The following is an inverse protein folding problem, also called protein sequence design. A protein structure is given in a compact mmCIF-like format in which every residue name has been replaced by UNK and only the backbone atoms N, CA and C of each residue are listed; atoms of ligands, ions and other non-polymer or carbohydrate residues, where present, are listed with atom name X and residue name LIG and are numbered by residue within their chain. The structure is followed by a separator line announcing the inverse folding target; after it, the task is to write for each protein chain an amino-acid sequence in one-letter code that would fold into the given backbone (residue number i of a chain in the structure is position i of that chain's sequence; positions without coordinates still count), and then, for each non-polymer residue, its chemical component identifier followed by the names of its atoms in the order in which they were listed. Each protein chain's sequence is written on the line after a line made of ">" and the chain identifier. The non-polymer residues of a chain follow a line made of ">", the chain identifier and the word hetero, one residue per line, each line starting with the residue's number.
data_IF_493059700144
#
_entry.id   IF_493059700144
#
_cell.length_a   1.000
_cell.length_b   1.000
_cell.length_c   1.000
_cell.angle_alpha   90.00
_cell.angle_beta   90.00
_cell.angle_gamma   90.00
#
_symmetry.space_group_name_H-M   'P 1'
#
loop_
_entity.id
_entity.type
_entity.pdbx_description
1 polymer ?
#
# COMPACT_ATOMS: atom_id res chain seq x y z
N UNK A 1 4.78 20.56 32.52
CA UNK A 1 5.73 20.33 31.08
C UNK A 1 6.07 19.22 31.24
N UNK A 2 5.55 18.62 29.98
CA UNK A 2 5.95 17.11 30.06
C UNK A 2 7.24 17.12 28.65
N UNK A 3 8.41 16.35 28.99
CA UNK A 3 9.78 16.17 28.46
C UNK A 3 9.32 14.87 27.64
N UNK A 4 9.16 15.45 26.03
CA UNK A 4 8.99 14.32 25.14
C UNK A 4 10.59 13.81 24.98
N UNK A 5 10.25 12.16 25.25
CA UNK A 5 11.50 11.57 24.64
C UNK A 5 10.99 11.12 23.05
N UNK A 6 12.70 12.06 22.60
CA UNK A 6 12.59 11.43 21.16
C UNK A 6 13.32 9.49 21.40
N UNK A 7 12.19 8.53 20.93
CA UNK A 7 12.79 7.17 21.04
C UNK A 7 13.57 7.05 19.70
N UNK A 8 14.94 6.92 19.92
CA UNK A 8 15.72 6.70 18.63
C UNK A 8 15.73 4.88 18.23
N UNK A 9 15.22 4.47 18.59
CA UNK A 9 15.40 2.65 19.03
C UNK A 9 14.88 2.24 17.39
N UNK A 10 15.76 1.54 16.79
CA UNK A 10 14.86 0.75 15.18
C UNK A 10 15.40 -0.41 15.66
N UNK A 11 14.44 -1.32 16.57
CA UNK A 11 15.19 -2.88 16.83
C UNK A 11 13.64 -3.27 16.45
N UNK A 12 12.44 -2.60 16.17
CA UNK A 12 11.02 -3.68 15.51
C UNK A 12 10.32 -2.96 14.52
N UNK A 13 10.43 -2.28 13.53
CA UNK A 13 10.32 -2.10 12.55
C UNK A 13 9.81 -2.32 11.38
N UNK A 14 8.50 -2.99 10.82
CA UNK A 14 8.18 -3.29 9.47
C UNK A 14 8.59 -2.36 8.53
N UNK A 15 9.65 -1.88 7.83
CA UNK A 15 9.72 -1.56 6.62
C UNK A 15 8.82 -1.80 5.50
N UNK A 16 8.31 -0.57 5.56
CA UNK A 16 7.15 -0.80 4.59
C UNK A 16 7.36 -0.21 3.28
N UNK A 17 6.89 -1.54 2.24
CA UNK A 17 7.48 -1.92 0.65
C UNK A 17 6.81 -1.03 0.24
N UNK A 18 7.21 0.28 -0.04
CA UNK A 18 6.32 0.86 -0.73
C UNK A 18 6.83 0.74 -2.03
N UNK A 19 6.26 0.73 -3.39
CA UNK A 19 6.50 0.76 -4.58
C UNK A 19 6.02 1.90 -5.22
N UNK A 20 6.68 2.43 -5.96
CA UNK A 20 6.46 4.09 -6.55
C UNK A 20 5.51 3.73 -7.59
N UNK A 21 4.49 4.73 -7.47
CA UNK A 21 3.44 4.85 -8.53
C UNK A 21 3.78 6.01 -9.51
N UNK A 22 3.97 7.17 -9.23
CA UNK A 22 4.06 8.36 -10.04
C UNK A 22 5.38 9.25 -9.54
N UNK A 23 6.27 10.09 -10.20
CA UNK A 23 6.83 11.13 -10.35
C UNK A 23 5.75 12.76 -9.98
N UNK A 24 5.65 12.68 -8.41
CA UNK A 24 5.24 14.25 -8.44
C UNK A 24 6.23 15.64 -9.14
N UNK A 25 7.32 15.52 -8.31
CA UNK A 25 8.04 16.59 -8.38
C UNK A 25 9.61 16.49 -7.77
N UNK A 26 10.54 16.67 -8.35
CA UNK A 26 12.26 16.92 -8.04
C UNK A 26 12.53 18.21 -8.01
N UNK A 27 13.03 18.00 -7.15
CA UNK A 27 13.66 18.99 -6.20
C UNK A 27 15.46 19.29 -6.35
N UNK A 28 15.96 20.41 -6.58
CA UNK A 28 17.11 20.74 -7.11
C UNK A 28 17.71 21.77 -6.13
N UNK A 29 19.22 21.83 -6.11
CA UNK A 29 19.54 23.08 -5.03
C UNK A 29 19.05 24.46 -6.13
N UNK A 30 18.52 25.13 -5.60
CA UNK A 30 18.25 26.65 -5.83
C UNK A 30 19.02 28.08 -4.77
N UNK A 31 19.44 27.48 -3.66
CA UNK A 31 20.20 28.35 -2.46
C UNK A 31 18.90 29.42 -1.64
N UNK A 32 17.89 28.28 -2.00
CA UNK A 32 16.61 29.44 -1.20
C UNK A 32 15.49 28.38 -0.94
N UNK A 33 14.65 28.31 0.02
CA UNK A 33 13.74 27.46 0.33
C UNK A 33 12.39 27.51 -0.84
N UNK A 34 12.45 26.62 -1.04
CA UNK A 34 11.22 26.41 -2.06
C UNK A 34 9.92 26.04 -1.78
N UNK A 35 8.57 26.51 -2.16
CA UNK A 35 7.36 25.79 -1.75
C UNK A 35 6.84 24.73 -2.54
N UNK A 36 5.56 24.06 -1.56
CA UNK A 36 5.33 22.67 -2.76
C UNK A 36 4.04 22.95 -1.73
N UNK A 37 3.03 22.75 -2.84
CA UNK A 37 1.56 22.68 -2.25
C UNK A 37 0.79 21.27 -2.72
N UNK A 38 0.35 20.25 -1.24
CA UNK A 38 0.00 19.01 -2.36
C UNK A 38 -1.31 18.98 -1.21
N UNK A 39 -2.51 18.43 -2.50
CA UNK A 39 -3.47 18.39 -2.27
C UNK A 39 -3.82 17.10 -1.09
N UNK A 40 -4.85 16.62 -0.46
CA UNK A 40 -5.09 15.07 0.10
C UNK A 40 -4.95 14.29 -0.95
N UNK A 41 -3.82 13.28 0.00
CA UNK A 41 -3.46 12.02 -0.55
C UNK A 41 -1.85 11.57 0.11
N UNK A 42 -1.50 10.05 0.09
CA UNK A 42 -0.51 10.04 0.46
C UNK A 42 1.62 9.90 -0.37
N UNK A 43 1.71 10.60 0.15
CA UNK A 43 3.28 11.06 -0.83
C UNK A 43 4.70 10.64 0.09
N UNK A 44 5.50 9.90 -0.84
CA UNK A 44 6.83 9.33 -0.45
C UNK A 44 7.32 10.77 -0.94
N UNK A 45 8.19 11.31 0.26
CA UNK A 45 9.63 11.70 0.05
C UNK A 45 11.19 10.89 0.34
N UNK A 46 11.73 11.16 -0.40
CA UNK A 46 13.41 10.75 -0.97
C UNK A 46 14.12 12.19 -0.41
N UNK A 47 14.88 12.09 0.19
CA UNK A 47 15.48 13.13 0.46
C UNK A 47 17.30 12.30 0.83
N UNK A 48 18.00 13.14 -0.04
CA UNK A 48 19.36 13.02 0.22
C UNK A 48 20.13 14.50 0.26
N UNK A 49 21.04 14.13 0.95
CA UNK A 49 22.09 15.37 1.88
C UNK A 49 22.73 15.83 0.72
N UNK A 50 23.45 16.67 0.94
CA UNK A 50 24.55 17.07 -0.01
C UNK A 50 26.30 16.43 0.26
N UNK A 51 27.21 16.46 -0.43
CA UNK A 51 28.63 15.66 -0.15
C UNK A 51 29.22 17.22 0.36
N UNK A 52 30.11 16.80 1.41
CA UNK A 52 31.37 17.84 1.78
C UNK A 52 31.90 17.86 0.08
N UNK A 53 32.35 19.12 0.67
CA UNK A 53 33.74 19.69 -0.18
C UNK A 53 35.25 19.10 -0.14
N UNK A 54 35.65 18.89 -1.45
CA UNK A 54 36.90 18.06 -1.59
C UNK A 54 38.14 19.40 -1.35
N UNK A 55 39.57 18.58 -1.23
CA UNK A 55 40.36 19.16 -1.32
C UNK A 55 41.36 18.51 -2.61
N UNK A 56 42.98 18.67 -2.36
CA UNK A 56 43.44 18.42 -3.72
C UNK A 56 43.74 16.99 -3.82
N UNK A 57 43.30 16.26 -2.91
CA UNK A 57 43.87 14.65 -2.62
C UNK A 57 42.87 13.69 -1.93
N UNK A 58 41.70 13.88 -1.12
CA UNK A 58 40.75 13.69 -0.73
C UNK A 58 39.38 14.35 -0.80
N UNK A 59 38.27 13.27 -1.13
CA UNK A 59 36.86 13.86 -1.16
C UNK A 59 36.28 13.91 0.05
N UNK A 60 35.44 14.90 -0.12
CA UNK A 60 34.55 15.10 0.82
C UNK A 60 33.79 14.10 1.29
N UNK A 61 32.77 14.08 2.47
CA UNK A 61 31.98 12.83 3.20
C UNK A 61 30.49 13.01 1.94
N UNK A 62 29.93 11.95 1.91
CA UNK A 62 28.65 11.58 0.57
C UNK A 62 27.44 11.73 1.97
N UNK A 63 26.62 12.88 1.56
CA UNK A 63 25.37 12.84 2.54
C UNK A 63 24.21 11.27 2.46
N UNK A 64 24.00 11.72 3.44
CA UNK A 64 22.90 10.65 3.93
C UNK A 64 21.05 10.38 2.87
N UNK A 65 21.17 9.74 3.00
CA UNK A 65 19.48 9.29 2.20
C UNK A 65 18.67 8.94 3.12
N UNK A 66 17.39 9.26 3.02
CA UNK A 66 16.03 9.08 4.00
C UNK A 66 14.94 9.15 3.46
N UNK A 67 14.19 7.97 3.24
CA UNK A 67 12.90 8.07 2.82
C UNK A 67 11.63 8.11 3.73
N UNK A 68 10.40 8.70 3.55
CA UNK A 68 9.39 9.29 4.67
C UNK A 68 7.94 9.29 3.81
N UNK A 69 7.18 8.50 4.32
CA UNK A 69 5.86 8.55 4.11
C UNK A 69 4.86 9.34 5.18
N UNK A 70 3.88 10.24 4.26
CA UNK A 70 3.39 11.64 4.70
C UNK A 70 1.91 11.05 4.17
N UNK A 71 0.72 11.27 5.06
CA UNK A 71 -1.00 10.99 4.78
C UNK A 71 -1.09 12.61 4.89
N UNK A 72 -1.54 13.37 4.07
CA UNK A 72 -2.43 14.65 4.28
C UNK A 72 -3.84 13.91 4.12
N UNK A 73 -4.54 14.13 5.04
CA UNK A 73 -6.02 13.69 5.76
C UNK A 73 -6.79 14.67 5.03
N UNK A 74 -6.90 16.32 5.44
CA UNK A 74 -8.13 17.04 4.84
C UNK A 74 -7.28 18.29 4.44
N UNK A 75 -7.56 19.23 3.37
CA UNK A 75 -7.15 20.22 3.12
C UNK A 75 -5.75 19.95 2.22
N UNK A 76 -5.24 21.16 1.49
CA UNK A 76 -4.08 20.99 1.04
C UNK A 76 -2.94 21.60 1.64
N UNK A 77 -2.15 20.90 1.98
CA UNK A 77 -0.58 21.25 2.89
C UNK A 77 0.23 22.04 2.32
N UNK A 78 1.07 23.21 2.67
CA UNK A 78 2.28 23.47 1.90
C UNK A 78 3.31 23.42 3.05
N UNK A 79 4.44 22.56 1.65
CA UNK A 79 5.65 21.90 2.39
C UNK A 79 6.41 22.93 2.15
N UNK A 80 7.79 23.29 3.18
CA UNK A 80 8.55 24.21 2.54
C UNK A 80 9.97 23.33 2.22
N UNK A 81 10.96 23.44 1.34
CA UNK A 81 11.41 22.48 0.82
C UNK A 81 12.99 22.99 1.19
N UNK A 82 14.02 22.82 1.52
CA UNK A 82 15.22 23.02 1.01
C UNK A 82 16.73 21.93 0.63
N UNK A 83 16.90 22.10 -0.23
CA UNK A 83 18.02 21.14 -0.85
C UNK A 83 19.23 21.29 -0.65
N UNK A 84 19.99 20.55 0.08
CA UNK A 84 21.75 20.83 0.78
C UNK A 84 22.11 20.93 -0.48
N UNK A 85 23.24 22.02 -0.25
CA UNK A 85 24.72 22.29 -1.88
C UNK A 85 25.39 22.02 -1.14
N UNK A 86 26.19 21.26 -2.15
CA UNK A 86 27.89 20.54 -1.64
C UNK A 86 28.86 21.53 -1.02
N UNK A 87 29.36 21.22 -0.14
CA UNK A 87 29.85 22.11 0.40
C UNK A 87 31.46 22.72 -0.63
N UNK A 88 32.06 24.01 -0.51
CA UNK A 88 33.39 24.36 -1.18
C UNK A 88 34.38 23.64 -1.09
N UNK A 89 34.74 22.98 -2.15
CA UNK A 89 36.10 22.97 -2.50
C UNK A 89 37.27 23.50 -2.33
N UNK A 90 38.10 23.00 -1.91
CA UNK A 90 39.68 23.52 -0.90
C UNK A 90 40.35 23.44 -1.80
N UNK A 91 41.24 23.55 -2.79
CA UNK A 91 42.89 23.57 -3.12
C UNK A 91 43.95 23.42 -2.67
N UNK A 92 43.75 24.68 -1.92
CA UNK A 92 45.33 25.62 -0.88
C UNK A 92 44.91 25.51 0.15
N UNK A 93 46.17 25.93 0.97
CA UNK A 93 46.31 26.01 2.78
C UNK A 93 45.78 27.30 2.86
N UNK A 94 45.16 28.06 3.66
CA UNK A 94 44.35 29.02 3.71
C UNK A 94 43.28 29.28 4.78
N UNK A 95 42.73 30.11 4.56
CA UNK A 95 41.56 30.73 5.27
C UNK A 95 40.16 29.68 5.66
N UNK A 96 39.47 29.94 6.33
CA UNK A 96 38.43 29.12 6.78
C UNK A 96 37.16 29.09 5.36
N UNK A 97 36.52 28.16 4.69
CA UNK A 97 35.69 27.44 3.84
C UNK A 97 34.32 27.95 4.62
N UNK A 98 33.14 28.83 3.79
CA UNK A 98 31.68 28.37 4.29
C UNK A 98 31.93 27.34 3.97
N UNK A 99 30.10 26.90 4.88
CA UNK A 99 29.79 25.05 4.77
C UNK A 99 28.49 25.53 3.20
N UNK A 100 28.46 24.27 2.75
CA UNK A 100 27.01 24.69 1.84
C UNK A 100 25.86 25.16 2.61
N UNK A 101 25.24 25.59 1.69
CA UNK A 101 23.73 25.88 1.72
C UNK A 101 22.67 24.64 2.64
N UNK A 102 21.74 24.62 3.19
CA UNK A 102 21.46 25.83 4.43
C UNK A 102 22.28 25.38 5.43
N UNK A 103 22.50 24.95 5.84
CA UNK A 103 23.54 24.49 7.13
C UNK A 103 24.61 24.12 7.24
N UNK A 104 25.53 23.82 6.13
CA UNK A 104 26.23 23.23 5.76
C UNK A 104 27.57 23.86 7.58
N UNK A 105 28.73 23.03 7.76
CA UNK A 105 29.72 23.63 9.06
C UNK A 105 30.98 23.90 7.69
N UNK A 106 31.41 25.32 8.44
CA UNK A 106 32.44 25.70 8.07
C UNK A 106 33.56 25.00 8.20
N UNK A 107 34.52 25.30 7.46
CA UNK A 107 36.05 24.49 7.55
C UNK A 107 36.82 25.52 8.45
N UNK A 108 37.89 24.95 9.16
CA UNK A 108 38.69 25.61 10.02
C UNK A 108 40.09 26.21 9.33
N UNK A 109 41.12 27.31 9.96
CA UNK A 109 41.88 27.92 8.99
C UNK A 109 43.09 27.25 8.97
N UNK A 110 43.30 26.57 8.37
CA UNK A 110 44.75 25.76 8.12
C UNK A 110 46.06 26.26 8.51
N UNK A 111 46.19 27.80 8.34
CA UNK A 111 47.20 28.77 8.02
C UNK A 111 48.60 28.38 9.31
N UNK A 112 48.59 27.49 10.00
CA UNK A 112 49.04 26.89 11.18
C UNK A 112 50.35 25.19 10.84
N UNK A 113 49.62 24.66 9.74
CA UNK A 113 50.00 23.73 9.50
C UNK A 113 51.38 23.27 8.02
N UNK A 114 52.45 23.80 8.40
CA UNK A 114 53.46 23.41 7.49
C UNK A 114 53.27 22.84 6.58
N UNK A 115 52.48 21.33 6.93
CA UNK A 115 52.14 20.28 5.27
C UNK A 115 50.89 19.81 5.01
N UNK A 116 50.04 20.25 6.12
CA UNK A 116 48.89 19.83 5.91
C UNK A 116 48.18 20.50 4.35
N UNK A 117 47.26 19.29 3.61
CA UNK A 117 46.25 19.93 2.45
C UNK A 117 45.27 21.14 2.97
N UNK A 118 44.70 21.89 2.29
CA UNK A 118 43.22 22.69 2.52
C UNK A 118 41.88 21.85 3.05
N UNK A 119 41.79 22.63 4.14
CA UNK A 119 40.18 22.05 4.35
C UNK A 119 39.02 22.77 3.68
N UNK A 120 37.95 21.65 3.17
CA UNK A 120 36.88 22.09 3.04
C UNK A 120 35.81 22.14 3.35
N UNK A 121 34.65 22.85 3.01
CA UNK A 121 33.33 22.75 3.65
C UNK A 121 32.54 21.62 3.62
N UNK A 122 31.86 21.92 4.99
CA UNK A 122 30.66 20.58 5.14
C UNK A 122 29.61 21.02 4.00
N UNK A 123 28.97 20.20 3.18
CA UNK A 123 27.80 19.76 2.66
C UNK A 123 26.52 20.08 3.36
N UNK A 124 25.22 20.99 2.79
CA UNK A 124 24.50 21.00 3.87
C UNK A 124 23.22 20.16 3.68
N UNK A 125 22.17 20.03 4.36
CA UNK A 125 21.26 18.90 4.56
C UNK A 125 20.49 19.45 3.45
N UNK A 126 19.25 18.63 3.39
CA UNK A 126 17.80 18.20 2.34
C UNK A 126 16.94 18.35 3.45
N UNK A 127 16.01 19.01 3.77
CA UNK A 127 14.95 19.00 4.44
C UNK A 127 13.51 19.65 4.34
N UNK A 128 12.75 18.95 4.70
CA UNK A 128 11.44 18.64 4.25
C UNK A 128 10.52 19.51 5.68
N UNK A 129 9.92 20.55 5.15
CA UNK A 129 9.20 21.37 6.03
C UNK A 129 7.90 21.33 6.35
N UNK A 130 6.65 21.14 7.44
CA UNK A 130 5.51 21.71 7.38
C UNK A 130 5.49 22.25 8.62
N UNK A 131 4.54 23.34 8.46
CA UNK A 131 4.50 24.14 9.24
C UNK A 131 5.13 25.03 10.00
N UNK A 132 6.67 25.06 9.73
CA UNK A 132 7.66 25.67 9.99
C UNK A 132 8.42 24.33 11.03
N UNK A 133 7.87 23.52 11.28
CA UNK A 133 8.73 22.06 11.73
C UNK A 133 9.00 21.79 10.24
N UNK A 134 10.74 21.20 11.09
CA UNK A 134 11.31 19.89 10.44
C UNK A 134 10.46 18.40 10.45
N UNK A 135 10.43 18.27 9.77
CA UNK A 135 9.92 16.83 9.43
C UNK A 135 10.29 15.61 8.43
N UNK A 136 11.03 16.08 8.05
CA UNK A 136 12.47 15.05 7.07
C UNK A 136 13.45 15.64 6.98
N UNK A 137 14.96 14.90 7.47
CA UNK A 137 16.10 16.09 7.45
C UNK A 137 16.70 14.31 6.41
N UNK A 138 17.82 14.79 5.74
CA UNK A 138 18.77 14.22 4.70
C UNK A 138 20.07 14.97 4.99
N UNK A 139 21.31 14.52 5.97
CA UNK A 139 21.98 14.57 6.29
C UNK A 139 23.06 15.13 5.16
N UNK A 140 24.33 16.29 5.20
CA UNK A 140 24.73 16.57 4.44
C UNK A 140 26.47 16.49 4.60
N UNK A 141 27.20 15.73 4.22
CA UNK A 141 28.83 15.02 4.31
C UNK A 141 29.75 16.06 5.02
N UNK A 142 30.52 15.49 5.80
CA UNK A 142 31.99 16.72 5.86
C UNK A 142 32.52 17.28 4.55
N UNK A 143 32.72 18.38 4.95
CA UNK A 143 34.21 18.42 3.83
C UNK A 143 35.47 17.68 4.52
N UNK A 144 36.54 17.87 3.22
CA UNK A 144 37.65 17.28 3.88
C UNK A 144 38.85 17.73 4.55
N UNK A 145 39.79 17.08 5.11
CA UNK A 145 40.44 17.99 5.85
C UNK A 145 41.82 17.80 6.18
N UNK A 146 42.88 18.43 5.20
CA UNK A 146 43.99 18.43 5.65
C UNK A 146 44.81 16.61 4.46
N UNK A 147 45.11 15.92 5.38
CA UNK A 147 44.85 14.31 4.76
C UNK A 147 43.81 13.07 5.13
N UNK A 148 43.04 13.57 5.61
CA UNK A 148 41.59 13.01 5.55
C UNK A 148 40.91 13.07 4.68
N UNK A 149 40.00 12.56 4.20
CA UNK A 149 38.47 12.10 4.18
C UNK A 149 37.62 13.13 4.82
N UNK A 150 36.63 13.27 4.04
CA UNK A 150 35.09 14.00 4.68
C UNK A 150 34.47 12.40 5.31
N UNK A 151 34.10 12.64 7.03
CA UNK A 151 33.41 11.42 7.62
C UNK A 151 31.31 11.88 6.32
N UNK A 152 31.53 10.33 6.07
CA UNK A 152 30.32 9.93 5.83
C UNK A 152 29.14 10.47 6.72
N UNK A 153 27.93 10.36 6.45
CA UNK A 153 26.76 10.59 7.11
C UNK A 153 26.07 9.71 7.81
N UNK A 154 25.91 10.22 9.42
CA UNK A 154 25.42 8.81 9.86
C UNK A 154 23.82 8.55 9.55
N UNK A 155 22.99 8.07 10.52
CA UNK A 155 21.47 7.28 10.22
C UNK A 155 21.00 8.37 11.31
N UNK A 156 19.87 7.62 11.51
CA UNK A 156 18.97 8.19 12.62
C UNK A 156 19.80 8.22 14.25
N UNK A 157 20.23 7.05 14.18
CA UNK A 157 21.08 6.53 15.93
C UNK A 157 22.35 6.99 16.02
N UNK A 158 23.07 7.40 14.70
CA UNK A 158 24.86 8.15 14.70
C UNK A 158 25.34 8.48 14.17
N UNK A 159 26.45 9.37 14.64
CA UNK A 159 27.05 9.91 13.71
C UNK A 159 28.28 9.41 12.97
N UNK A 160 28.96 9.76 12.27
CA UNK A 160 30.94 9.51 12.20
C UNK A 160 31.76 10.29 12.04
N UNK A 161 32.81 10.07 12.87
CA UNK A 161 34.02 11.09 13.60
C UNK A 161 35.01 10.25 13.41
N UNK A 162 36.24 10.83 12.38
CA UNK A 162 37.50 11.08 12.18
C UNK A 162 38.16 11.22 13.33
N UNK A 163 39.21 10.60 13.92
CA UNK A 163 40.28 10.64 14.94
C UNK A 163 41.47 10.15 14.79
N UNK A 164 42.34 11.07 14.92
CA UNK A 164 43.92 11.32 14.82
C UNK A 164 44.28 10.15 16.00
N UNK A 165 44.71 8.73 15.35
CA UNK A 165 45.43 7.98 15.72
C UNK A 165 46.99 7.82 16.14
N UNK A 166 47.65 8.81 15.02
CA UNK A 166 49.19 8.25 15.08
C UNK A 166 49.71 9.31 13.78
N UNK A 167 50.84 8.93 13.39
CA UNK A 167 51.83 9.23 12.26
C UNK A 167 50.87 9.21 11.05
N UNK A 168 50.20 9.80 10.77
CA UNK A 168 49.21 10.42 9.12
C UNK A 168 48.25 9.08 9.25
N UNK A 169 47.59 8.44 10.31
CA UNK A 169 46.87 7.47 10.43
C UNK A 169 45.75 8.28 11.24
N UNK A 170 44.33 8.03 10.73
CA UNK A 170 42.92 8.41 11.17
C UNK A 170 41.71 7.12 10.88
N UNK A 171 40.88 7.35 12.22
CA UNK A 171 40.11 5.82 12.21
C UNK A 171 39.06 6.56 12.25
N UNK A 172 38.07 6.00 11.42
CA UNK A 172 36.23 5.90 11.10
C UNK A 172 35.76 5.41 12.83
N UNK A 173 34.92 6.43 13.18
CA UNK A 173 34.45 6.19 14.74
C UNK A 173 32.97 6.63 14.25
N UNK A 174 31.95 5.14 14.99
CA UNK A 174 30.71 5.63 15.41
C UNK A 174 30.18 6.50 16.23
N UNK A 175 29.40 7.41 16.17
CA UNK A 175 29.58 8.22 17.69
C UNK A 175 27.70 8.19 17.85
N UNK A 176 27.17 7.78 19.18
CA UNK A 176 26.20 7.82 19.53
C UNK A 176 25.68 9.01 20.51
N UNK A 177 24.94 10.18 20.03
CA UNK A 177 24.87 11.26 20.70
C UNK A 177 24.51 10.72 22.31
N UNK A 178 24.62 11.38 23.45
CA UNK A 178 24.23 10.56 24.88
C UNK A 178 22.35 11.13 24.67
N UNK A 179 21.89 10.52 25.47
CA UNK A 179 20.35 10.33 25.60
C UNK A 179 19.33 11.84 25.99
N UNK A 180 20.53 12.92 26.71
CA UNK A 180 19.61 13.71 27.07
C UNK A 180 20.61 14.95 26.10
N UNK A 181 21.11 14.70 25.28
CA UNK A 181 21.63 15.76 24.18
C UNK A 181 20.56 16.56 23.77
N UNK A 182 20.12 17.66 24.23
CA UNK A 182 19.74 18.75 23.44
C UNK A 182 20.96 19.50 22.19
N UNK A 183 20.97 19.35 21.20
CA UNK A 183 22.01 19.82 20.60
C UNK A 183 21.91 21.45 20.48
N UNK A 184 22.20 21.57 21.69
CA UNK A 184 22.86 23.24 21.53
C UNK A 184 23.45 23.51 20.65
N UNK A 185 22.58 24.30 19.92
CA UNK A 185 23.45 25.18 18.56
C UNK A 185 23.20 26.79 19.06
N UNK A 186 23.99 27.33 19.19
CA UNK A 186 24.28 28.80 19.30
C UNK A 186 23.86 29.22 20.66
N UNK A 187 24.61 29.94 21.20
CA UNK A 187 24.07 31.04 22.31
C UNK A 187 23.16 32.47 21.65
N UNK A 188 22.75 32.22 20.64
CA UNK A 188 21.24 33.19 19.79
C UNK A 188 19.94 31.99 20.15
N UNK A 189 19.40 30.92 20.56
CA UNK A 189 18.58 30.49 21.26
C UNK A 189 17.41 30.15 20.33
N UNK A 190 18.09 29.74 18.98
CA UNK A 190 17.04 29.39 17.65
C UNK A 190 16.78 28.00 17.21
N UNK A 191 17.57 27.13 17.71
CA UNK A 191 17.60 25.76 17.19
C UNK A 191 17.34 24.78 18.55
N UNK A 192 16.55 25.03 19.52
CA UNK A 192 16.24 24.12 20.23
C UNK A 192 15.46 22.85 19.70
N UNK A 193 15.83 21.26 19.69
CA UNK A 193 14.98 20.22 19.12
C UNK A 193 15.54 19.51 18.35
N UNK A 194 16.28 19.65 17.62
CA UNK A 194 16.83 18.61 15.87
C UNK A 194 18.35 18.47 16.19
N UNK A 195 18.89 17.08 16.22
CA UNK A 195 20.70 16.80 15.53
C UNK A 195 20.81 18.11 14.50
N UNK A 196 21.94 17.93 15.21
CA UNK A 196 23.22 18.54 13.95
C UNK A 196 22.98 17.84 12.07
N UNK A 197 22.19 18.64 11.74
CA UNK A 197 21.96 17.91 10.25
C UNK A 197 23.00 18.65 8.99
N UNK A 198 24.16 19.80 9.75
CA UNK A 198 25.12 20.14 9.04
C UNK A 198 26.25 20.32 9.47
N UNK A 199 26.46 19.31 9.94
CA UNK A 199 28.11 19.78 11.23
C UNK A 199 28.79 18.96 9.87
N UNK A 200 30.28 19.73 10.12
CA UNK A 200 31.47 19.32 9.48
C UNK A 200 32.14 20.00 8.75
N UNK A 201 33.33 20.55 9.03
CA UNK A 201 34.76 21.05 8.30
C UNK A 201 36.04 21.40 8.54
N UNK A 202 36.87 21.08 8.19
CA UNK A 202 38.41 20.07 8.31
C UNK A 202 38.68 21.03 9.79
N UNK A 203 39.62 20.70 10.73
CA UNK A 203 40.45 20.89 11.63
C UNK A 203 40.84 22.28 11.73
N UNK A 204 41.06 22.87 13.10
CA UNK A 204 40.38 21.84 13.99
C UNK A 204 39.30 23.03 14.51
N UNK A 205 37.89 21.76 14.23
CA UNK A 205 36.81 22.01 14.55
C UNK A 205 36.44 23.70 14.20
N UNK A 206 35.73 23.83 13.22
CA UNK A 206 34.78 24.87 12.69
C UNK A 206 33.10 24.17 13.90
N UNK A 207 32.81 24.95 14.90
CA UNK A 207 32.49 24.84 15.94
C UNK A 207 30.46 24.38 16.16
N UNK A 208 29.72 23.66 16.98
CA UNK A 208 29.08 24.45 17.40
C UNK A 208 29.65 25.96 17.62
N UNK A 209 28.77 26.61 16.72
CA UNK A 209 29.27 28.44 16.53
C UNK A 209 29.54 29.13 17.46
N UNK A 210 31.00 29.43 17.04
CA UNK A 210 31.94 30.28 17.54
C UNK A 210 33.00 29.57 18.18
N UNK A 211 34.30 30.27 17.72
CA UNK A 211 35.39 29.91 18.75
C UNK A 211 35.66 29.69 20.11
N UNK A 212 36.22 28.51 19.97
CA UNK A 212 36.88 27.72 21.54
C UNK A 212 36.80 26.89 21.23
N UNK A 213 38.56 26.15 21.46
CA UNK A 213 39.35 25.42 21.70
C UNK A 213 38.67 24.22 22.80
N UNK A 214 38.26 23.10 21.99
CA UNK A 214 38.03 22.11 23.01
C UNK A 214 39.35 21.05 23.30
N UNK A 215 40.03 21.43 24.30
CA UNK A 215 41.33 20.55 24.58
C UNK A 215 40.65 19.51 25.50
N UNK A 216 40.06 18.36 24.95
CA UNK A 216 39.83 17.10 25.52
C UNK A 216 40.98 15.96 25.07
N UNK A 217 41.91 16.51 26.06
CA UNK A 217 43.29 15.51 26.00
C UNK A 217 43.10 13.93 25.37
N UNK A 218 44.12 13.97 24.31
CA UNK A 218 44.68 12.83 23.38
C UNK A 218 44.34 12.91 21.80
N UNK A 219 42.76 13.45 21.86
CA UNK A 219 42.72 12.83 20.62
C UNK A 219 41.73 14.46 19.72
N UNK A 220 42.48 14.55 18.50
CA UNK A 220 42.53 14.72 17.29
C UNK A 220 41.64 15.31 16.72
N UNK A 221 39.93 15.54 16.37
CA UNK A 221 38.72 15.10 15.66
C UNK A 221 39.20 15.94 14.39
N UNK A 222 38.85 14.87 13.52
CA UNK A 222 39.64 15.80 12.03
C UNK A 222 38.17 16.10 11.13
N UNK A 223 37.57 15.41 11.78
CA UNK A 223 36.23 15.94 10.76
C UNK A 223 35.34 14.94 11.69
N UNK A 224 34.05 15.71 11.78
CA UNK A 224 32.65 14.84 12.32
C UNK A 224 31.46 15.01 11.09
N UNK A 225 30.63 14.27 10.97
CA UNK A 225 29.50 14.21 10.01
C UNK A 225 28.01 14.15 11.09
N UNK A 226 27.41 14.75 10.59
CA UNK A 226 25.93 14.37 11.82
C UNK A 226 24.75 13.67 11.28
N UNK A 227 23.56 13.86 11.68
CA UNK A 227 22.52 12.95 11.97
C UNK A 227 21.30 13.20 11.00
N UNK A 228 20.65 12.33 10.51
CA UNK A 228 19.57 12.48 9.92
C UNK A 228 18.32 12.65 10.89
N UNK A 229 17.54 13.18 10.02
CA UNK A 229 15.98 13.12 11.57
C UNK A 229 14.77 13.12 10.95
N UNK A 230 13.88 12.34 11.53
CA UNK A 230 12.77 12.11 10.60
C UNK A 230 11.54 12.68 11.94
N UNK A 231 10.75 13.09 11.83
CA UNK A 231 9.44 12.98 12.91
C UNK A 231 8.39 12.38 12.71
N UNK A 232 8.27 11.39 13.64
CA UNK A 232 7.54 10.38 13.52
C UNK A 232 5.67 10.75 13.84
N UNK A 233 5.86 11.94 14.72
CA UNK A 233 4.34 12.54 14.52
C UNK A 233 3.58 13.26 12.97
N UNK A 234 4.21 12.91 12.30
CA UNK A 234 4.26 13.47 10.55
C UNK A 234 4.48 12.79 9.71
N UNK A 235 5.77 11.46 9.69
CA UNK A 235 6.33 10.60 8.67
C UNK A 235 6.70 9.35 9.31
N UNK A 236 6.14 8.58 8.39
CA UNK A 236 6.28 7.36 8.82
C UNK A 236 7.75 6.98 7.65
N UNK A 237 8.48 6.07 8.74
CA UNK A 237 9.64 6.09 8.15
C UNK A 237 9.55 4.83 6.96
N UNK A 238 10.06 5.08 6.08
CA UNK A 238 10.20 3.95 4.61
C UNK A 238 11.62 3.18 4.76
N UNK A 239 12.92 3.86 4.51
CA UNK A 239 14.39 3.93 4.39
C UNK A 239 15.02 4.81 4.78
N UNK A 240 16.45 4.20 5.03
CA UNK A 240 17.32 5.20 5.74
C UNK A 240 18.31 4.64 5.74
N UNK A 241 19.64 4.80 5.13
CA UNK A 241 20.67 4.81 4.58
C UNK A 241 21.99 5.87 4.52
N UNK A 242 23.18 5.22 5.42
CA UNK A 242 24.04 6.43 5.37
C UNK A 242 25.06 6.95 4.51
N UNK A 243 25.78 7.69 4.46
CA UNK A 243 26.41 7.75 3.64
C UNK A 243 27.81 7.32 2.71
N UNK A 244 28.02 5.71 3.73
CA UNK A 244 28.99 4.68 3.42
C UNK A 244 28.33 3.51 2.87
N UNK A 245 26.94 3.50 2.82
CA UNK A 245 26.24 3.04 1.85
C UNK A 245 26.28 2.82 -0.01
N UNK A 246 26.26 2.57 -0.64
CA UNK A 246 26.23 2.34 -2.06
C UNK A 246 24.77 3.71 -2.27
N UNK A 247 23.95 4.13 -1.78
CA UNK A 247 22.85 5.39 -1.76
C UNK A 247 23.19 6.49 -1.15
N UNK A 248 24.69 6.67 -0.78
CA UNK A 248 24.81 8.16 -0.26
C UNK A 248 24.95 8.64 -1.37
N UNK A 249 25.03 9.83 -1.58
CA UNK A 249 24.88 11.06 -2.61
C UNK A 249 26.40 12.11 -2.76
N UNK A 250 26.70 12.05 -4.46
CA UNK A 250 28.14 12.83 -4.16
C UNK A 250 27.35 13.99 -5.24
N UNK A 251 28.12 15.43 -4.93
CA UNK A 251 27.52 16.75 -5.09
C UNK A 251 26.62 17.20 -4.36
N UNK A 252 25.39 18.02 -4.77
CA UNK A 252 24.43 18.78 -4.42
C UNK A 252 23.19 17.57 -3.78
N UNK A 253 22.58 17.88 -3.11
CA UNK A 253 21.00 16.81 -2.42
C UNK A 253 20.18 17.13 -3.40
N UNK A 254 19.15 16.25 -3.16
CA UNK A 254 18.12 15.88 -4.32
C UNK A 254 16.89 15.84 -3.41
N UNK A 255 15.88 16.35 -3.51
CA UNK A 255 14.70 15.84 -2.73
C UNK A 255 13.75 15.64 -4.16
N UNK A 256 13.33 13.96 -3.85
CA UNK A 256 12.04 13.47 -4.69
C UNK A 256 10.90 13.51 -4.22
N UNK A 257 9.79 13.86 -5.15
CA UNK A 257 8.55 13.44 -4.35
C UNK A 257 7.80 12.82 -5.50
N UNK A 258 7.40 11.57 -4.28
CA UNK A 258 6.58 10.63 -5.70
C UNK A 258 4.83 10.54 -4.40
N UNK A 259 3.77 10.80 -5.82
CA UNK A 259 2.22 10.39 -5.22
C UNK A 259 1.84 8.70 -5.04
N UNK A 260 1.50 8.27 -3.60
CA UNK A 260 1.03 7.43 -3.24
C UNK A 260 -0.40 6.93 -3.07
N UNK A 261 -0.53 6.10 -3.94
CA UNK A 261 -2.36 5.92 -4.38
C UNK A 261 -3.09 7.28 -4.70
N UNK A 262 -4.02 7.28 -5.34
CA UNK A 262 -4.67 8.36 -5.59
C UNK A 262 -6.57 8.30 -4.84
N UNK A 263 -6.52 7.00 -3.96
CA UNK A 263 -7.85 7.45 -3.22
C UNK A 263 -7.74 7.40 -1.35
N UNK A 264 -8.05 8.66 -1.03
CA UNK A 264 -7.95 9.00 0.22
C UNK A 264 -8.17 7.73 1.32
N UNK A 265 -9.30 6.90 1.50
CA UNK A 265 -10.08 6.54 1.83
C UNK A 265 -8.69 4.85 2.23
N UNK A 266 -7.84 4.72 0.81
CA UNK A 266 -7.24 3.51 1.39
C UNK A 266 -6.03 3.36 1.56
N UNK A 267 -5.81 2.63 2.65
CA UNK A 267 -4.89 2.06 3.24
C UNK A 267 -3.46 1.40 2.49
N UNK A 268 -4.11 0.51 1.67
CA UNK A 268 -3.17 -0.26 0.47
C UNK A 268 -3.58 -0.42 -0.69
N UNK A 269 -2.84 -0.04 -1.49
CA UNK A 269 -2.85 0.09 -3.29
C UNK A 269 -1.97 -1.49 -4.37
N UNK A 270 -2.88 -2.07 -4.87
CA UNK A 270 -2.39 -3.11 -5.46
C UNK A 270 -2.10 -2.29 -6.79
N UNK A 271 -0.54 -2.28 -7.09
CA UNK A 271 0.03 -2.06 -8.28
C UNK A 271 -0.34 -1.02 -8.74
N UNK A 272 0.21 -0.43 -10.31
CA UNK A 272 -0.19 0.29 -10.87
C UNK A 272 -1.71 0.71 -11.54
N UNK A 273 -2.40 0.31 -10.85
CA UNK A 273 -3.46 0.04 -11.55
C UNK A 273 -4.89 1.20 -10.17
N UNK A 274 -4.07 1.95 -9.55
CA UNK A 274 -4.84 3.01 -8.42
C UNK A 274 -6.01 2.01 -7.57
N UNK A 275 -5.99 0.71 -7.65
CA UNK A 275 -6.73 -0.03 -6.95
C UNK A 275 -6.67 -0.07 -5.98
N UNK A 276 -7.63 0.15 -4.94
CA UNK A 276 -7.18 -0.66 -3.17
C UNK A 276 -7.54 -1.78 -2.74
N UNK A 277 -6.47 -2.28 -2.60
CA UNK A 277 -6.58 -3.82 -1.80
C UNK A 277 -7.23 -3.91 -0.69
N UNK A 278 -6.26 -2.99 0.31
CA UNK A 278 -7.29 -2.61 1.81
C UNK A 278 -7.45 -1.09 2.33
N UNK A 279 -8.65 -1.18 2.20
CA UNK A 279 -9.27 0.16 3.00
C UNK A 279 -9.29 0.49 4.06
N UNK A 280 -9.41 1.88 5.00
CA UNK A 280 -9.36 2.11 6.40
C UNK A 280 -10.67 1.74 6.90
N UNK A 281 -10.38 1.29 8.17
CA UNK A 281 -11.75 0.77 9.03
C UNK A 281 -12.63 1.48 8.57
N UNK A 282 -13.64 0.66 8.45
CA UNK A 282 -14.92 1.62 8.00
C UNK A 282 -15.51 1.58 6.51
N UNK A 283 -14.49 1.51 5.81
CA UNK A 283 -14.61 1.42 4.29
C UNK A 283 -14.53 -0.24 3.60
N UNK A 284 -14.24 0.02 2.66
CA UNK A 284 -15.07 -1.11 1.61
C UNK A 284 -14.54 -0.55 0.23
N UNK A 285 -13.59 -1.70 -0.21
CA UNK A 285 -13.29 -1.59 -1.99
C UNK A 285 -14.95 -2.04 -2.81
N UNK A 286 -14.60 -1.32 -3.96
CA UNK A 286 -15.80 -1.61 -5.00
C UNK A 286 -14.95 -2.27 -6.27
N UNK A 287 -15.66 -2.59 -7.09
CA UNK A 287 -15.06 -3.60 -7.98
C UNK A 287 -13.69 -2.75 -9.29
N UNK A 288 -13.67 -1.10 -8.99
CA UNK A 288 -12.94 -0.17 -9.38
C UNK A 288 -11.77 0.15 -8.37
N UNK A 289 -11.75 -0.78 -7.51
CA UNK A 289 -10.77 -0.53 -6.45
C UNK A 289 -10.57 0.71 -5.28
N UNK A 290 -12.11 1.54 -5.58
CA UNK A 290 -12.01 2.74 -4.71
C UNK A 290 -13.25 2.25 -3.23
N UNK A 291 -12.39 2.74 -2.03
CA UNK A 291 -12.79 2.98 -0.60
C UNK A 291 -13.81 3.71 -0.37
N UNK A 292 -15.20 3.01 0.11
CA UNK A 292 -16.57 3.56 0.37
C UNK A 292 -16.82 3.36 1.91
N UNK A 293 -17.46 3.59 2.58
CA UNK A 293 -18.05 3.74 3.25
C UNK A 293 -19.52 2.39 3.69
N UNK A 294 -20.23 2.85 2.88
CA UNK A 294 -21.32 1.85 2.48
C UNK A 294 -21.36 1.04 1.28
N UNK A 295 -22.03 -0.21 1.86
CA UNK A 295 -21.88 -0.88 0.53
C UNK A 295 -23.08 -0.34 -0.26
N UNK A 296 -23.32 0.36 -1.01
CA UNK A 296 -24.76 0.92 -1.33
C UNK A 296 -25.95 -0.60 -1.71
N UNK A 297 -25.27 -1.64 -1.54
CA UNK A 297 -26.46 -2.82 -1.50
C UNK A 297 -25.76 -3.82 -0.67
N UNK A 298 -24.80 -4.38 -1.31
CA UNK A 298 -24.47 -5.97 -0.98
C UNK A 298 -22.74 -6.44 -0.84
N UNK A 299 -22.15 -7.34 -0.22
CA UNK A 299 -21.14 -7.71 0.01
C UNK A 299 -20.95 -8.60 -0.62
N UNK A 300 -19.66 -9.12 -1.27
CA UNK A 300 -18.79 -10.05 -1.43
C UNK A 300 -17.87 -10.60 -1.76
N UNK A 301 -16.94 -11.52 -0.60
CA UNK A 301 -15.61 -11.34 -0.48
C UNK A 301 -14.60 -9.84 -0.06
N UNK A 302 -15.39 -9.48 0.23
CA UNK A 302 -14.99 -7.81 1.14
C UNK A 302 -15.01 -6.81 0.20
N UNK A 303 -16.19 -6.95 -0.88
CA UNK A 303 -16.10 -5.91 -2.23
C UNK A 303 -17.76 -5.65 -2.41
N UNK A 304 -17.93 -4.57 -2.33
CA UNK A 304 -19.21 -4.01 -2.88
C UNK A 304 -19.79 -4.59 -3.98
N UNK A 305 -20.92 -4.67 -4.00
CA UNK A 305 -21.72 -5.29 -5.39
C UNK A 305 -22.92 -4.66 -5.14
N UNK A 306 -23.46 -4.47 -6.70
CA UNK A 306 -24.65 -4.42 -6.74
C UNK A 306 -25.88 -5.10 -6.70
N UNK A 307 -24.96 -6.47 -7.13
CA UNK A 307 -25.68 -7.51 -7.28
C UNK A 307 -25.08 -8.95 -6.38
N UNK A 308 -25.65 -9.80 -6.30
CA UNK A 308 -24.79 -10.90 -5.82
C UNK A 308 -24.62 -11.37 -7.14
N UNK A 309 -23.40 -12.30 -7.90
CA UNK A 309 -23.01 -13.31 -8.43
C UNK A 309 -24.44 -14.27 -9.01
N UNK A 310 -24.72 -14.46 -10.21
CA UNK A 310 -25.68 -15.62 -10.36
C UNK A 310 -25.07 -16.98 -9.78
N UNK A 311 -25.77 -17.61 -8.71
CA UNK A 311 -25.54 -18.69 -8.01
C UNK A 311 -25.23 -18.48 -6.60
N UNK A 312 -25.33 -16.96 -5.91
CA UNK A 312 -25.49 -16.73 -4.58
C UNK A 312 -26.24 -15.89 -4.08
N UNK A 313 -26.89 -16.42 -3.48
CA UNK A 313 -28.08 -15.57 -2.20
C UNK A 313 -27.59 -14.80 -1.26
N UNK A 314 -28.41 -13.61 -0.85
CA UNK A 314 -28.68 -12.87 0.08
C UNK A 314 -28.55 -13.51 1.69
N UNK A 315 -27.41 -12.95 2.47
CA UNK A 315 -27.82 -13.35 3.92
C UNK A 315 -28.35 -12.35 4.38
N UNK A 316 -29.02 -12.65 5.47
CA UNK A 316 -29.25 -11.71 6.73
C UNK A 316 -28.19 -10.21 7.12
N UNK A 317 -26.96 -10.75 6.54
CA UNK A 317 -26.29 -9.22 6.78
C UNK A 317 -25.61 -8.61 5.63
N UNK A 318 -26.59 -8.97 4.72
CA UNK A 318 -26.37 -8.09 3.03
C UNK A 318 -25.10 -9.03 2.49
N UNK A 319 -24.47 -10.05 2.99
CA UNK A 319 -23.57 -11.00 2.08
C UNK A 319 -24.12 -12.02 1.11
N UNK A 320 -23.18 -12.09 0.21
CA UNK A 320 -24.03 -13.10 -0.88
C UNK A 320 -22.94 -13.89 -0.46
N UNK A 321 -23.75 -15.11 -0.58
CA UNK A 321 -22.88 -16.71 -0.24
C UNK A 321 -22.85 -17.40 -1.17
N UNK A 322 -22.31 -18.41 -1.55
CA UNK A 322 -22.67 -19.64 -2.60
C UNK A 322 -23.85 -20.11 -2.22
N UNK A 323 -24.65 -20.60 -3.45
CA UNK A 323 -25.66 -21.16 -3.78
C UNK A 323 -24.31 -23.10 -3.62
N UNK A 324 -25.42 -23.86 -3.22
CA UNK A 324 -24.95 -25.03 -3.60
C UNK A 324 -25.08 -25.65 -5.23
N UNK A 325 -23.85 -26.46 -5.99
CA UNK A 325 -23.68 -26.56 -7.17
C UNK A 325 -24.33 -26.82 -8.00
N UNK A 326 -25.70 -27.82 -7.51
CA UNK A 326 -26.93 -27.80 -8.51
C UNK A 326 -27.79 -27.08 -8.40
N UNK A 327 -27.89 -25.58 -7.83
CA UNK A 327 -28.79 -24.30 -8.16
C UNK A 327 -28.07 -23.71 -9.17
N UNK A 328 -28.82 -22.51 -9.57
CA UNK A 328 -29.10 -21.34 -10.56
C UNK A 328 -29.00 -20.36 -9.17
N UNK A 329 -30.12 -20.28 -8.79
CA UNK A 329 -30.66 -20.05 -7.53
C UNK A 329 -31.40 -20.60 -6.23
N UNK A 330 -31.16 -19.95 -4.81
CA UNK A 330 -31.35 -20.69 -3.61
C UNK A 330 -31.35 -19.98 -3.06
N UNK A 331 -32.03 -20.02 -1.69
CA UNK A 331 -32.65 -19.08 -0.47
C UNK A 331 -31.50 -19.82 1.14
N UNK A 332 -30.30 -20.65 0.58
CA UNK A 332 -29.93 -21.17 1.68
C UNK A 332 -28.44 -21.82 0.30
N UNK A 333 -27.21 -22.09 1.76
CA UNK A 333 -26.34 -22.99 1.30
C UNK A 333 -26.68 -24.36 0.61
N UNK A 334 -27.70 -24.81 1.44
CA UNK A 334 -27.78 -26.56 1.42
C UNK A 334 -28.31 -26.69 0.01
N UNK A 335 -28.56 -27.47 -0.34
CA UNK A 335 -28.44 -28.72 -1.62
C UNK A 335 -30.08 -28.90 -1.71
N UNK A 336 -30.69 -28.78 -1.11
CA UNK A 336 -32.38 -28.36 -0.71
C UNK A 336 -33.36 -27.15 0.03
N UNK A 337 -32.60 -26.38 -0.66
CA UNK A 337 -32.73 -24.59 -0.89
C UNK A 337 -32.62 -24.19 -1.86
N UNK A 338 -32.84 -24.66 -3.28
CA UNK A 338 -32.77 -24.53 -4.62
C UNK A 338 -33.77 -23.75 -4.65
N UNK A 339 -34.13 -22.78 -5.57
CA UNK A 339 -35.55 -21.82 -5.84
C UNK A 339 -35.31 -22.35 -7.47
N UNK A 340 -34.58 -22.65 -8.13
CA UNK A 340 -33.94 -22.87 -9.49
C UNK A 340 -32.97 -23.79 -9.71
N UNK A 341 -32.99 -24.34 -10.52
CA UNK A 341 -32.28 -25.63 -11.30
C UNK A 341 -30.86 -25.11 -12.71
N UNK A 342 -29.80 -25.52 -12.59
CA UNK A 342 -29.05 -25.18 -13.36
C UNK A 342 -29.10 -26.49 -14.04
N UNK A 343 -29.13 -26.04 -16.01
CA UNK A 343 -29.01 -26.79 -17.17
C UNK A 343 -30.23 -27.64 -17.13
N UNK A 344 -30.43 -29.13 -17.47
CA UNK A 344 -31.52 -29.99 -17.74
C UNK A 344 -31.96 -30.69 -16.46
N UNK A 345 -31.60 -29.83 -15.74
CA UNK A 345 -32.39 -30.22 -14.05
C UNK A 345 -34.15 -29.25 -13.64
N UNK A 346 -34.89 -30.60 -13.94
CA UNK A 346 -35.87 -30.18 -12.73
C UNK A 346 -36.22 -30.20 -11.13
N UNK A 347 -36.74 -29.00 -10.68
CA UNK A 347 -37.02 -28.53 -9.52
C UNK A 347 -38.22 -29.26 -8.90
N UNK A 348 -37.83 -30.05 -7.78
CA UNK A 348 -39.05 -31.00 -7.21
C UNK A 348 -38.28 -30.90 -5.48
N UNK A 349 -39.27 -30.85 -4.83
CA UNK A 349 -39.31 -30.21 -3.08
C UNK A 349 -37.86 -29.42 -2.85
N UNK A 350 -37.46 -28.05 -3.65
CA UNK A 350 -36.78 -27.29 -3.64
C UNK A 350 -35.05 -27.98 -3.48
N UNK A 351 -35.35 -29.20 -4.55
CA UNK A 351 -33.76 -30.14 -4.79
C UNK A 351 -33.95 -30.18 -6.11
N UNK A 352 -32.83 -29.97 -6.86
CA UNK A 352 -32.45 -29.96 -8.37
C UNK A 352 -32.21 -31.18 -8.97
N UNK A 353 -32.93 -32.10 -9.50
CA UNK A 353 -32.59 -33.99 -9.87
C UNK A 353 -33.02 -33.64 -11.42
N UNK A 354 -32.62 -34.61 -11.59
CA UNK A 354 -32.67 -35.12 -13.30
C UNK A 354 -33.32 -35.72 -13.94
N UNK A 355 -34.26 -36.21 -13.22
CA UNK A 355 -35.79 -37.17 -13.87
C UNK A 355 -36.94 -37.37 -12.69
N UNK A 356 -38.22 -36.56 -13.00
CA UNK A 356 -38.98 -37.08 -12.22
C UNK A 356 -39.80 -38.17 -11.60
N UNK A 357 -39.59 -39.10 -12.38
CA UNK A 357 -39.71 -40.13 -11.38
C UNK A 357 -41.37 -40.95 -12.17
N UNK A 358 -42.38 -41.61 -12.26
CA UNK A 358 -43.57 -42.12 -12.40
C UNK A 358 -44.27 -41.28 -11.73
N UNK A 359 -45.32 -41.01 -12.59
CA UNK A 359 -46.45 -40.28 -12.22
C UNK A 359 -46.17 -38.52 -12.33
N UNK A 360 -45.37 -38.53 -12.64
CA UNK A 360 -44.62 -36.60 -13.00
C UNK A 360 -43.87 -36.50 -14.57
N UNK A 361 -43.88 -35.55 -14.83
CA UNK A 361 -43.68 -35.51 -16.07
C UNK A 361 -42.34 -33.95 -15.99
N UNK A 362 -41.10 -34.00 -16.53
CA UNK A 362 -40.31 -32.93 -16.58
C UNK A 362 -40.88 -31.86 -17.65
N UNK A 363 -41.38 -30.40 -17.20
CA UNK A 363 -42.22 -29.93 -18.02
C UNK A 363 -41.16 -29.02 -17.89
N UNK A 364 -40.42 -28.86 -19.25
CA UNK A 364 -39.11 -27.40 -19.67
C UNK A 364 -40.17 -26.57 -19.55
N UNK A 365 -41.12 -25.81 -19.49
CA UNK A 365 -41.77 -24.89 -19.86
C UNK A 365 -41.74 -24.32 -17.76
N UNK A 366 -41.79 -25.12 -17.48
CA UNK A 366 -41.48 -24.40 -15.77
C UNK A 366 -40.57 -24.90 -15.02
N UNK A 367 -39.41 -25.84 -15.55
CA UNK A 367 -38.36 -26.47 -14.83
C UNK A 367 -38.74 -27.17 -13.84
N UNK A 368 -40.10 -27.51 -14.01
CA UNK A 368 -40.79 -28.49 -12.29
C UNK A 368 -41.17 -29.95 -12.71
N UNK A 369 -41.42 -30.45 -11.80
CA UNK A 369 -41.61 -31.76 -12.02
C UNK A 369 -42.97 -32.07 -11.70
N UNK A 370 -43.84 -31.94 -12.68
CA UNK A 370 -45.83 -31.40 -12.67
C UNK A 370 -46.08 -33.33 -12.54
N UNK A 371 -47.30 -33.28 -12.06
CA UNK A 371 -47.99 -34.07 -12.22
C UNK A 371 -48.31 -34.79 -13.40
N UNK A 372 -48.85 -35.89 -14.35
CA UNK A 372 -49.34 -36.53 -15.37
C UNK A 372 -51.19 -36.39 -14.62
N UNK A 373 -51.95 -36.53 -16.12
CA UNK A 373 -53.16 -36.40 -15.59
C UNK A 373 -54.24 -37.85 -15.17
N UNK A 374 -54.97 -37.29 -13.91
CA UNK A 374 -55.31 -38.36 -13.60
C UNK A 374 -55.42 -39.91 -14.16
N UNK A 375 -55.04 -40.77 -13.33
CA UNK A 375 -54.93 -42.48 -14.11
C UNK A 375 -53.89 -42.20 -15.36
N UNK A 376 -53.04 -41.64 -15.79
CA UNK A 376 -52.19 -41.62 -16.31
C UNK A 376 -50.45 -42.15 -14.98
N UNK A 377 -49.88 -42.95 -15.75
CA UNK A 377 -48.74 -43.30 -15.19
C UNK A 377 -47.89 -43.17 -15.49
N UNK A 378 -47.11 -43.10 -17.12
CA UNK A 378 -46.22 -42.11 -17.78
C UNK A 378 -46.91 -41.03 -18.76
N UNK A 379 -46.43 -39.66 -18.50
CA UNK A 379 -47.02 -38.96 -19.52
C UNK A 379 -45.59 -37.79 -19.92
N UNK A 380 -45.82 -37.23 -21.45
CA UNK A 380 -45.35 -36.44 -21.67
C UNK A 380 -45.76 -35.12 -21.27
N UNK A 381 -46.96 -34.83 -20.65
CA UNK A 381 -47.40 -33.62 -20.94
C UNK A 381 -48.47 -33.79 -20.00
N UNK A 382 -49.13 -32.82 -20.02
CA UNK A 382 -50.68 -32.98 -18.60
C UNK A 382 -51.61 -33.35 -19.84
N UNK A 383 -51.62 -33.06 -20.97
CA UNK A 383 -52.95 -33.80 -21.93
C UNK A 383 -52.67 -35.16 -23.21
N UNK A 384 -50.98 -35.14 -22.40
CA UNK A 384 -50.11 -36.48 -23.71
C UNK A 384 -49.92 -37.56 -22.54
N UNK A 385 -50.89 -38.10 -22.11
CA UNK A 385 -50.63 -39.60 -21.78
C UNK A 385 -49.99 -41.03 -22.57
N UNK A 386 -48.96 -41.59 -22.11
CA UNK A 386 -48.32 -42.61 -22.82
C UNK A 386 -48.44 -43.86 -22.44
N UNK A 387 -48.87 -43.84 -20.68
CA UNK A 387 -49.13 -45.20 -20.20
C UNK A 387 -50.31 -44.77 -19.54
N UNK A 388 -51.41 -46.21 -19.32
CA UNK A 388 -52.67 -45.58 -18.52
C UNK A 388 -51.88 -46.92 -17.22
N UNK A 389 -52.57 -45.96 -15.55
CA UNK A 389 -52.64 -46.77 -14.76
C UNK A 389 -53.05 -48.33 -14.83
N UNK A 390 -53.10 -49.26 -14.24
CA UNK A 390 -54.42 -50.55 -14.61
C UNK A 390 -55.55 -50.16 -14.16
N UNK A 391 -56.44 -50.94 -15.34
CA UNK A 391 -57.76 -50.69 -15.03
C UNK A 391 -58.50 -50.09 -16.35
N UNK A 392 -57.46 -49.16 -16.93
CA UNK A 392 -57.51 -48.00 -17.74
C UNK A 392 -56.98 -48.28 -18.94
N UNK A 393 -57.30 -48.10 -20.38
CA UNK A 393 -57.16 -48.08 -21.73
C UNK A 393 -56.56 -46.65 -21.98
N UNK A 394 -55.74 -46.44 -22.98
CA UNK A 394 -55.49 -45.05 -23.44
C UNK A 394 -56.15 -45.30 -24.94
N UNK A 395 -56.85 -43.58 -25.16
CA UNK A 395 -57.57 -43.26 -26.35
C UNK A 395 -57.41 -42.01 -26.10
N UNK A 396 -56.87 -41.51 -27.73
CA UNK A 396 -56.60 -39.98 -27.76
C UNK A 396 -55.87 -39.34 -26.60
N UNK A 397 -54.59 -39.65 -26.33
CA UNK A 397 -54.27 -38.97 -25.17
C UNK A 397 -54.39 -39.22 -23.58
N UNK A 398 -55.99 -39.77 -23.49
CA UNK A 398 -56.75 -39.96 -22.39
C UNK A 398 -56.63 -41.07 -21.88
N UNK A 399 -56.65 -41.31 -20.48
CA UNK A 399 -57.31 -43.12 -20.14
C UNK A 399 -58.58 -42.78 -19.82
N UNK A 400 -58.93 -43.93 -20.32
CA UNK A 400 -60.79 -44.51 -20.21
C UNK A 400 -61.03 -45.64 -19.45
N UNK A 401 -61.91 -45.87 -18.82
CA UNK A 401 -62.25 -46.52 -17.86
C UNK A 401 -62.60 -47.69 -18.66
N UNK A 402 -61.92 -49.54 -18.11
CA UNK A 402 -62.32 -50.29 -19.44
C UNK A 402 -63.66 -50.68 -19.07
N UNK A 403 -64.62 -50.19 -17.77
CA UNK A 403 -65.97 -51.02 -17.92
C UNK A 403 -67.04 -50.13 -18.53
N UNK A 404 -66.42 -48.27 -19.31
CA UNK A 404 -67.44 -47.69 -19.88
C UNK A 404 -68.54 -48.27 -21.06
N UNK A 405 -68.20 -49.11 -21.45
CA UNK A 405 -69.22 -49.66 -22.67
C UNK A 405 -70.22 -50.47 -22.12
N UNK A 406 -71.26 -50.08 -21.70
CA UNK A 406 -72.37 -51.17 -21.59
C UNK A 406 -73.90 -50.52 -22.45
N UNK A 407 -74.33 -50.57 -23.60
CA UNK A 407 -75.35 -51.32 -24.29
C UNK A 407 -76.90 -50.35 -24.06
N UNK A 408 -76.96 -49.98 -24.95
CA UNK A 408 -78.46 -49.64 -25.69
C UNK A 408 -79.31 -50.64 -25.99
N UNK A 409 -80.11 -51.37 -25.24
CA UNK A 409 -81.15 -52.30 -25.62
C UNK A 409 -82.61 -51.89 -25.91
N UNK A 410 -82.39 -51.73 -27.67
CA UNK A 410 -83.81 -51.44 -28.21
C UNK A 410 -84.25 -52.70 -28.22
N UNK A 411 -85.65 -53.11 -27.42
CA UNK A 411 -86.47 -54.04 -27.79
C UNK A 411 -87.42 -53.28 -28.99
N UNK A 412 -87.34 -54.20 -30.55
CA UNK A 412 -87.92 -54.19 -31.16
C UNK A 412 -88.52 -55.16 -31.77
N UNK A 413 -89.69 -56.29 -31.40
CA UNK A 413 -89.93 -57.45 -32.61
C UNK A 413 -89.53 -57.12 -33.64
N UNK A 414 -89.38 -58.71 -34.25
CA UNK A 414 -89.16 -58.96 -35.49
C UNK A 414 -87.70 -58.58 -36.44
N UNK A 415 -87.00 -58.65 -36.58
CA UNK A 415 -86.36 -59.21 -37.47
C UNK A 415 -84.70 -59.68 -36.86
N UNK A 416 -84.51 -60.92 -36.97
CA UNK A 416 -82.94 -61.34 -37.17
C UNK A 416 -82.08 -61.12 -38.33
N UNK A 417 -81.27 -60.53 -37.95
CA UNK A 417 -80.02 -60.25 -38.38
C UNK A 417 -78.89 -59.77 -37.62
N UNK A 418 -77.99 -61.00 -36.92
CA UNK A 418 -76.52 -60.70 -36.25
C UNK A 418 -75.63 -60.84 -37.08
N UNK A 419 -75.50 -59.28 -37.20
CA UNK A 419 -74.34 -58.52 -38.26
C UNK A 419 -73.16 -58.60 -37.13
N UNK A 420 -72.39 -59.55 -36.64
CA UNK A 420 -70.61 -59.21 -36.24
C UNK A 420 -70.12 -58.39 -36.78
N UNK A 421 -69.60 -57.17 -36.80
CA UNK A 421 -68.48 -56.35 -37.41
C UNK A 421 -67.19 -55.66 -36.50
N UNK A 422 -66.61 -57.52 -36.38
CA UNK A 422 -65.35 -57.12 -35.89
C UNK A 422 -64.83 -55.67 -36.70
N UNK A 423 -63.78 -55.03 -36.54
CA UNK A 423 -62.25 -54.22 -36.94
C UNK A 423 -62.56 -53.15 -36.17
N UNK A 424 -61.47 -53.19 -35.45
CA UNK A 424 -59.94 -52.81 -35.95
C UNK A 424 -59.88 -51.46 -36.71
N UNK A 425 -59.07 -50.35 -35.63
CA UNK A 425 -57.98 -50.36 -35.59
C UNK A 425 -57.15 -50.18 -34.53
#
# INVERSE_FOLDING_TARGET
>A
MGSRKHDYSISNEIKLKLKETSLLKTFQLTNKSQILIMAQGTYLFKCYGAEGGNNNVYLGGKGSYIAGAIYIDKDSKSFTIDVGGKGPDTPNKGKANPGGYPDGGASGNSNKAIYMLGSAGGGGSSSVYLNNDKILVAAGGSGSAGNCQGAPRGNLEYSYEYEYVGVNSYKLKTVIPPSNSQCETDPLNTYQNYPPSGIGGGYPCGKRGSSQSIQSSSSYLVSSSGMSYINRDYMKLVEISDGNSNSGRTGNGEIIVNKYCSDENCYNCLDDSNKCSICKDGYHSNSNGVCKIDCNKFKQNGVCVENCDPGYFISSNNECIKCHESCSKCDGIEANKCTECTGDRFLENNMCISSCGEGKYGNRTTNTCDQCSPRCKICNSFFECTKCTNGYYLSQGNCNHLASQQYEIYRFSNFNKRVFKNCCD
#
